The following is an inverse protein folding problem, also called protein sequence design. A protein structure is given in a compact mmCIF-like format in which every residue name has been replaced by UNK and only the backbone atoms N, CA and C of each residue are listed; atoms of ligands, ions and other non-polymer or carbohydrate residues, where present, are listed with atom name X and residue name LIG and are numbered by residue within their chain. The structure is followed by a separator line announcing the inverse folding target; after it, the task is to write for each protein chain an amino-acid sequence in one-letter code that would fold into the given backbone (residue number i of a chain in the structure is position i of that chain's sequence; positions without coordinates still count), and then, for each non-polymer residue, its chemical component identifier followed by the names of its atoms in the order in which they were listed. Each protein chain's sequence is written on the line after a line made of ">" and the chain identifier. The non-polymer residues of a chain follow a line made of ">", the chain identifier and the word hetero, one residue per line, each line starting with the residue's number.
data_IF_772359744595
#
_entry.id   IF_772359744595
#
_cell.length_a   1.000
_cell.length_b   1.000
_cell.length_c   1.000
_cell.angle_alpha   90.00
_cell.angle_beta   90.00
_cell.angle_gamma   90.00
#
_symmetry.space_group_name_H-M   'P 1'
#
loop_
_entity.id
_entity.type
_entity.pdbx_description
1 polymer ?
#
# COMPACT_ATOMS: atom_id res chain seq x y z
N UNK A 1 18.05 -22.05 17.57
CA UNK A 1 17.60 -20.56 18.19
C UNK A 1 16.46 -20.12 19.08
N UNK A 2 16.55 -19.71 19.84
CA UNK A 2 15.77 -19.83 21.16
C UNK A 2 15.12 -18.17 20.90
N UNK A 3 13.89 -17.94 20.83
CA UNK A 3 12.88 -16.89 20.70
C UNK A 3 13.80 -15.39 21.98
N UNK A 4 14.31 -16.15 22.95
CA UNK A 4 15.25 -14.64 23.49
C UNK A 4 16.36 -14.43 23.21
N UNK A 5 16.83 -14.85 22.05
CA UNK A 5 18.25 -14.77 21.08
C UNK A 5 17.76 -14.20 19.93
N UNK A 6 16.94 -14.46 19.52
CA UNK A 6 16.23 -13.69 18.65
C UNK A 6 15.56 -12.20 18.77
N UNK A 7 15.16 -12.09 19.54
CA UNK A 7 14.47 -10.86 20.16
C UNK A 7 15.82 -10.48 21.09
N UNK A 8 16.87 -10.64 21.00
CA UNK A 8 18.05 -9.55 21.68
C UNK A 8 18.90 -9.26 20.48
N UNK A 9 18.91 -9.93 19.56
CA UNK A 9 19.44 -9.73 17.68
C UNK A 9 18.61 -8.58 17.54
N UNK A 10 17.28 -8.80 17.35
CA UNK A 10 16.57 -7.42 17.27
C UNK A 10 16.98 -6.20 18.02
N UNK A 11 17.27 -6.02 19.31
CA UNK A 11 17.40 -5.12 20.10
C UNK A 11 18.89 -4.21 19.59
N UNK A 12 20.01 -4.85 19.10
CA UNK A 12 21.15 -3.97 19.06
C UNK A 12 21.07 -3.92 17.62
N UNK A 13 20.09 -4.31 16.90
CA UNK A 13 19.85 -3.36 15.40
C UNK A 13 19.18 -1.86 15.73
N UNK A 14 19.85 -0.91 15.27
CA UNK A 14 19.22 0.51 15.31
C UNK A 14 17.56 0.18 14.84
N UNK A 15 17.01 0.40 15.69
CA UNK A 15 15.18 0.09 15.62
C UNK A 15 14.71 1.45 14.53
N UNK A 16 14.45 1.14 13.62
CA UNK A 16 13.87 2.32 13.12
C UNK A 16 12.68 2.38 13.23
N UNK A 17 12.00 1.64 13.80
CA UNK A 17 10.37 1.68 14.54
C UNK A 17 10.20 1.43 16.00
N UNK A 18 9.68 1.94 16.50
CA UNK A 18 8.60 1.66 18.36
C UNK A 18 8.51 0.43 18.20
N UNK A 19 8.81 0.02 19.47
CA UNK A 19 8.35 -1.68 19.92
C UNK A 19 6.85 -1.92 19.22
N UNK A 20 5.53 -0.93 19.61
CA UNK A 20 4.55 -0.71 19.66
C UNK A 20 4.46 -1.46 17.44
N UNK A 21 4.93 -0.64 17.24
CA UNK A 21 4.65 -0.49 15.56
C UNK A 21 5.61 -1.81 15.07
N UNK A 22 6.58 -2.64 15.25
CA UNK A 22 7.12 -3.62 15.71
C UNK A 22 6.44 -5.55 15.67
N UNK A 23 5.13 -4.59 16.87
CA UNK A 23 4.38 -5.48 17.15
C UNK A 23 3.13 -5.37 16.67
N UNK A 24 2.63 -4.71 15.95
CA UNK A 24 1.84 -4.52 15.27
C UNK A 24 1.91 -4.98 13.49
N UNK A 25 3.34 -4.92 13.08
CA UNK A 25 3.62 -5.62 12.09
C UNK A 25 3.56 -7.25 12.19
N UNK A 26 4.10 -7.51 13.19
CA UNK A 26 3.71 -9.45 13.52
C UNK A 26 2.43 -9.30 13.58
N UNK A 27 1.50 -8.73 14.20
CA UNK A 27 0.20 -9.23 14.36
C UNK A 27 -0.45 -9.08 13.28
N UNK A 28 -0.59 -8.39 12.09
CA UNK A 28 -1.18 -8.24 10.86
C UNK A 28 -0.62 -9.14 10.14
N UNK A 29 0.26 -10.31 10.35
CA UNK A 29 0.65 -11.00 9.41
C UNK A 29 0.56 -12.22 9.78
N UNK A 30 -0.39 -13.18 11.42
CA UNK A 30 -0.93 -13.88 12.21
C UNK A 30 -2.16 -13.94 12.13
N UNK A 31 -2.91 -14.89 11.26
CA UNK A 31 -4.32 -15.31 11.24
C UNK A 31 -4.99 -15.36 12.75
N UNK A 32 -4.01 -15.86 13.96
CA UNK A 32 -4.18 -16.27 15.38
C UNK A 32 -3.71 -15.11 16.15
N UNK A 33 -4.80 -14.58 17.46
CA UNK A 33 -4.03 -13.94 18.01
C UNK A 33 -3.57 -12.39 17.86
N UNK A 34 -4.13 -11.57 17.78
CA UNK A 34 -4.26 -9.88 18.67
C UNK A 34 -4.02 -10.39 20.29
N UNK A 35 -3.50 -9.54 20.55
CA UNK A 35 -3.57 -9.64 21.77
C UNK A 35 -4.83 -9.18 22.63
N UNK A 36 -6.05 -9.74 23.30
CA UNK A 36 -6.60 -9.29 23.89
C UNK A 36 -6.76 -8.45 24.76
N UNK A 37 -7.47 -7.31 24.53
CA UNK A 37 -7.35 -5.95 25.14
C UNK A 37 -5.92 -5.21 24.25
N UNK A 38 -6.63 -3.98 23.25
CA UNK A 38 -5.38 -3.23 22.76
C UNK A 38 -5.84 -2.10 23.91
N UNK A 39 -5.45 -1.93 25.39
CA UNK A 39 -4.91 -1.10 26.11
C UNK A 39 -3.55 0.02 25.95
N UNK A 40 -4.15 0.47 24.90
CA UNK A 40 -2.97 2.15 23.88
C UNK A 40 -1.77 1.78 23.28
N UNK A 41 -1.51 0.72 22.33
CA UNK A 41 -0.89 0.53 21.79
C UNK A 41 -0.84 2.07 20.48
N UNK A 42 -2.10 1.82 19.96
CA UNK A 42 -2.33 2.39 18.63
C UNK A 42 -2.11 4.26 18.35
N UNK A 43 -1.89 4.49 19.45
CA UNK A 43 -1.54 6.22 19.41
C UNK A 43 -0.25 6.78 18.68
N UNK A 44 0.44 5.98 18.74
CA UNK A 44 1.48 5.87 18.02
C UNK A 44 1.79 5.74 16.56
N UNK A 45 0.79 5.11 16.22
CA UNK A 45 0.70 5.41 14.64
C UNK A 45 -0.06 6.30 14.16
N UNK A 46 0.90 6.48 13.38
CA UNK A 46 0.33 8.13 12.84
C UNK A 46 0.16 8.09 10.98
N UNK A 47 -0.01 8.61 10.19
CA UNK A 47 -0.10 8.67 8.64
C UNK A 47 1.22 8.88 8.15
N UNK A 48 2.26 9.58 8.69
CA UNK A 48 3.22 9.92 8.51
C UNK A 48 4.13 8.08 8.72
N UNK A 49 4.14 7.77 9.53
CA UNK A 49 4.26 6.52 10.02
C UNK A 49 4.06 5.26 9.20
N UNK A 50 2.74 5.59 8.65
CA UNK A 50 2.32 4.24 7.82
C UNK A 50 2.53 4.87 6.53
N UNK A 51 3.21 5.83 5.95
CA UNK A 51 3.59 6.05 4.49
C UNK A 51 5.09 5.95 4.45
N UNK A 52 5.84 6.06 5.60
CA UNK A 52 6.94 5.64 6.25
C UNK A 52 7.52 3.59 5.65
N UNK A 53 6.40 3.06 6.57
CA UNK A 53 6.25 1.48 6.67
C UNK A 53 6.30 1.33 5.47
N UNK A 54 5.08 1.63 4.48
CA UNK A 54 4.78 1.56 3.05
C UNK A 54 5.87 1.64 2.11
N UNK A 55 6.66 2.32 2.14
CA UNK A 55 7.63 2.84 1.39
C UNK A 55 9.55 2.05 1.91
N UNK A 56 8.89 1.33 3.36
CA UNK A 56 10.52 0.93 3.31
C UNK A 56 10.73 0.13 2.41
N UNK A 57 12.05 -0.42 1.81
CA UNK A 57 12.15 -1.55 0.75
C UNK A 57 12.73 -2.49 2.26
N UNK A 58 13.41 -2.38 3.31
CA UNK A 58 13.75 -3.38 3.90
C UNK A 58 12.43 -4.26 5.05
N UNK A 59 11.37 -4.11 4.94
CA UNK A 59 10.50 -4.39 4.87
C UNK A 59 9.47 -5.24 3.76
N UNK A 60 9.78 -7.32 4.21
CA UNK A 60 8.68 -7.45 3.25
C UNK A 60 7.60 -7.63 2.81
N UNK A 61 7.39 -7.17 1.49
CA UNK A 61 6.32 -6.54 0.40
C UNK A 61 4.83 -7.35 1.36
N UNK A 62 5.16 -9.24 1.38
CA UNK A 62 3.71 -9.08 2.18
C UNK A 62 3.48 -8.58 3.14
N UNK A 63 4.39 -8.37 4.37
CA UNK A 63 4.35 -7.70 5.31
C UNK A 63 3.83 -6.20 5.61
N UNK A 64 4.12 -5.48 4.60
CA UNK A 64 3.64 -4.25 3.87
C UNK A 64 2.13 -4.09 3.80
N UNK A 65 1.92 -5.40 2.77
CA UNK A 65 0.46 -5.24 2.48
C UNK A 65 -0.44 -5.88 3.47
N UNK A 66 -0.03 -7.02 3.85
CA UNK A 66 -0.66 -7.51 5.36
C UNK A 66 -1.14 -6.11 6.73
N UNK A 67 -0.21 -5.36 7.14
CA UNK A 67 -0.27 -4.17 7.59
C UNK A 67 -1.26 -3.29 7.56
N UNK A 68 -1.12 -3.14 5.94
CA UNK A 68 -1.81 -1.69 5.31
C UNK A 68 -3.48 -2.79 5.01
N UNK A 69 -3.73 -3.76 4.86
CA UNK A 69 -4.95 -4.13 5.09
C UNK A 69 -5.41 -4.37 6.09
N UNK A 70 -4.50 -4.90 7.57
CA UNK A 70 -5.06 -4.78 8.68
C UNK A 70 -5.35 -3.42 9.46
N UNK A 71 -5.35 -2.05 8.43
CA UNK A 71 -5.47 -0.92 8.75
C UNK A 71 -7.07 -0.80 7.77
N UNK A 72 -6.99 -0.99 6.56
CA UNK A 72 -8.30 -0.90 6.01
C UNK A 72 -9.34 -1.29 6.69
N UNK A 73 -9.14 -3.07 7.68
CA UNK A 73 -10.01 -3.67 7.54
C UNK A 73 -11.03 -3.10 9.54
N UNK A 74 -10.02 -2.33 9.97
CA UNK A 74 -10.16 -1.87 11.22
C UNK A 74 -9.59 -0.42 11.52
N UNK A 75 -10.68 0.56 10.67
CA UNK A 75 -10.78 1.76 10.73
C UNK A 75 -11.20 2.44 12.22
N UNK A 76 -11.43 1.77 13.18
CA UNK A 76 -11.88 2.62 13.91
C UNK A 76 -10.39 2.67 15.12
N UNK A 77 -9.40 1.63 14.90
CA UNK A 77 -8.05 1.45 15.42
C UNK A 77 -7.19 2.66 15.55
N UNK A 78 -7.66 3.19 14.43
CA UNK A 78 -6.66 4.50 14.12
C UNK A 78 -7.97 5.52 14.13
N UNK A 79 -6.78 6.77 14.18
CA UNK A 79 -7.06 8.05 13.96
C UNK A 79 -6.97 8.53 12.51
N UNK A 80 -6.90 7.71 12.02
CA UNK A 80 -6.35 8.40 10.80
C UNK A 80 -6.69 7.29 9.48
N UNK A 81 -6.82 7.57 8.14
CA UNK A 81 -6.93 6.44 7.31
C UNK A 81 -6.05 6.69 6.02
N UNK A 82 -5.93 5.31 5.66
CA UNK A 82 -4.85 5.71 4.39
C UNK A 82 -5.57 7.09 3.41
N UNK A 83 -4.21 7.55 3.27
CA UNK A 83 -4.87 8.49 1.92
C UNK A 83 -4.71 7.99 0.59
N UNK A 84 -5.23 8.54 -0.68
CA UNK A 84 -4.69 8.07 -1.98
C UNK A 84 -3.19 7.98 -2.34
N UNK A 85 -2.48 8.30 -1.68
CA UNK A 85 -0.85 8.82 -1.93
C UNK A 85 -0.21 7.53 -1.61
N UNK A 86 -0.39 6.80 0.32
CA UNK A 86 -0.42 5.66 0.84
C UNK A 86 -0.35 4.78 -0.20
N UNK A 87 -2.32 4.49 -0.35
CA UNK A 87 -2.57 3.21 -1.50
C UNK A 87 -1.33 3.57 -2.76
N UNK A 88 -1.72 4.69 -3.45
CA UNK A 88 -0.75 4.31 -4.66
C UNK A 88 0.61 4.19 -4.84
N UNK A 89 1.40 3.97 -3.48
CA UNK A 89 2.55 4.20 -3.20
C UNK A 89 2.94 2.59 -2.87
N UNK A 90 1.70 2.18 -2.32
CA UNK A 90 1.31 0.55 -1.90
C UNK A 90 1.29 0.08 -3.23
N UNK A 91 0.68 0.37 -3.96
CA UNK A 91 0.33 -0.29 -5.57
C UNK A 91 1.35 -0.54 -6.27
N UNK A 92 1.67 0.83 -6.90
CA UNK A 92 2.78 0.58 -7.25
C UNK A 92 3.81 0.05 -7.26
N UNK A 93 4.41 -0.05 -5.65
CA UNK A 93 5.55 -1.10 -5.25
C UNK A 93 5.14 -2.58 -5.56
N UNK A 94 3.80 -2.81 -5.39
CA UNK A 94 3.52 -4.04 -5.51
C UNK A 94 3.52 -4.58 -6.72
N UNK A 95 3.21 -3.82 -7.88
CA UNK A 95 3.28 -3.93 -9.73
C UNK A 95 4.85 -3.98 -9.78
N UNK A 96 5.89 -3.03 -8.78
CA UNK A 96 7.15 -3.40 -9.51
C UNK A 96 7.97 -4.85 -9.48
N UNK A 97 7.24 -5.44 -8.53
CA UNK A 97 7.63 -6.79 -7.81
C UNK A 97 6.67 -7.58 -8.38
N UNK A 98 5.77 -7.29 -9.76
CA UNK A 98 4.83 -7.87 -10.40
C UNK A 98 3.84 -8.75 -9.97
N UNK A 99 3.93 -8.36 -8.80
CA UNK A 99 2.28 -8.99 -7.85
C UNK A 99 1.01 -8.36 -8.16
N UNK A 100 0.40 -9.04 -9.58
CA UNK A 100 -0.71 -8.04 -10.30
C UNK A 100 -1.90 -8.30 -9.66
N UNK A 101 -1.99 -9.50 -9.00
CA UNK A 101 -3.64 -10.05 -8.36
C UNK A 101 -3.67 -9.10 -6.80
N UNK A 102 -2.45 -8.86 -6.28
CA UNK A 102 -2.23 -8.25 -4.96
C UNK A 102 -2.36 -6.38 -5.44
N UNK A 103 -1.87 -6.14 -6.65
CA UNK A 103 -1.92 -4.77 -7.07
C UNK A 103 -3.56 -4.45 -7.38
N UNK A 104 -4.44 -5.57 -7.54
CA UNK A 104 -5.44 -5.04 -8.34
C UNK A 104 -6.35 -5.03 -6.65
N UNK A 105 -6.25 -5.98 -5.97
CA UNK A 105 -6.79 -5.46 -4.62
C UNK A 105 -6.91 -4.34 -4.19
N UNK A 106 -5.62 -3.86 -4.04
CA UNK A 106 -5.31 -2.66 -3.43
C UNK A 106 -5.87 -1.55 -4.32
N UNK A 107 -6.38 -1.58 -5.64
CA UNK A 107 -7.26 -0.82 -6.29
C UNK A 107 -8.30 -0.90 -5.86
N UNK A 108 -8.89 -1.38 -4.73
CA UNK A 108 -10.48 -0.82 -4.02
C UNK A 108 -11.17 0.48 -4.52
N UNK A 109 -12.49 0.30 -4.13
CA UNK A 109 -13.22 1.30 -4.95
C UNK A 109 -13.46 2.52 -3.90
N UNK A 110 -12.91 2.60 -2.67
CA UNK A 110 -12.08 3.85 -2.44
C UNK A 110 -11.45 4.38 -2.79
N UNK A 111 -10.01 3.81 -3.56
CA UNK A 111 -9.29 4.47 -4.60
C UNK A 111 -9.85 4.58 -5.70
N UNK A 112 -11.13 4.38 -5.94
CA UNK A 112 -11.59 4.39 -7.50
C UNK A 112 -12.61 5.34 -7.21
N UNK A 113 -13.13 5.75 -6.26
CA UNK A 113 -13.60 7.50 -6.19
C UNK A 113 -12.99 8.43 -6.59
N UNK A 114 -11.78 8.64 -6.29
CA UNK A 114 -11.09 9.62 -6.67
C UNK A 114 -10.71 9.82 -7.87
N UNK A 115 -10.49 11.27 -8.70
CA UNK A 115 -11.05 11.44 -10.08
C UNK A 115 -9.76 10.61 -10.66
N UNK A 116 -9.67 9.94 -12.13
CA UNK A 116 -8.40 9.49 -12.86
C UNK A 116 -7.61 10.66 -12.84
N UNK A 117 -7.58 11.53 -13.19
CA UNK A 117 -6.59 12.88 -13.16
C UNK A 117 -5.78 12.81 -11.94
N UNK A 118 -6.51 12.72 -10.64
CA UNK A 118 -5.84 12.96 -9.06
C UNK A 118 -5.01 11.48 -9.22
N UNK A 119 -5.73 10.43 -9.45
CA UNK A 119 -4.74 8.97 -9.39
C UNK A 119 -3.26 9.35 -10.26
N UNK A 120 -3.86 9.67 -11.46
CA UNK A 120 -2.20 9.61 -12.54
C UNK A 120 -1.79 10.63 -11.93
N UNK A 121 -1.95 12.24 -11.46
CA UNK A 121 -1.00 13.31 -10.91
C UNK A 121 -0.14 12.20 -9.78
N UNK A 122 -0.84 11.73 -8.82
CA UNK A 122 -0.63 10.95 -8.00
C UNK A 122 0.76 10.12 -8.05
N UNK A 123 0.37 9.22 -9.00
CA UNK A 123 1.05 7.95 -9.49
C UNK A 123 2.31 8.56 -10.40
N UNK A 124 2.33 9.50 -10.98
CA UNK A 124 2.92 9.95 -11.86
C UNK A 124 3.95 10.95 -11.32
N UNK A 125 3.55 11.63 -10.38
CA UNK A 125 4.37 12.82 -9.70
C UNK A 125 4.26 12.67 -8.67
N UNK A 126 3.69 12.48 -7.69
CA UNK A 126 4.04 12.45 -5.96
C UNK A 126 4.70 11.13 -5.54
N UNK A 127 4.24 10.49 -6.63
CA UNK A 127 5.46 8.59 -5.99
C UNK A 127 6.58 8.95 -7.35
N UNK A 128 6.95 10.01 -7.72
CA UNK A 128 7.91 9.62 -9.33
C UNK A 128 9.15 9.10 -9.02
N UNK A 129 9.23 7.89 -8.32
CA UNK A 129 10.54 7.15 -8.15
C UNK A 129 10.57 6.09 -8.94
N UNK A 130 9.31 5.74 -9.85
CA UNK A 130 8.83 4.18 -10.44
C UNK A 130 9.01 4.51 -11.59
N UNK A 131 9.59 3.34 -12.40
CA UNK A 131 9.62 3.70 -13.90
C UNK A 131 7.95 3.64 -14.69
N UNK A 132 8.57 4.21 -15.55
CA UNK A 132 7.33 4.34 -16.29
C UNK A 132 6.53 2.88 -16.80
N UNK A 133 6.73 2.08 -16.84
CA UNK A 133 6.84 0.79 -16.87
C UNK A 133 6.01 0.21 -16.11
N UNK A 134 6.36 0.71 -14.60
CA UNK A 134 5.06 0.52 -13.53
C UNK A 134 3.87 0.85 -13.37
N UNK A 135 3.83 2.54 -14.09
CA UNK A 135 3.00 3.43 -14.17
C UNK A 135 2.03 2.84 -15.12
N UNK A 136 2.07 2.70 -16.23
CA UNK A 136 2.06 1.74 -17.14
C UNK A 136 1.15 0.08 -16.79
N UNK A 137 1.68 -0.44 -16.04
CA UNK A 137 1.05 -1.37 -15.18
C UNK A 137 0.14 -1.41 -14.46
N UNK A 138 0.21 0.12 -13.64
CA UNK A 138 -1.21 0.76 -12.36
C UNK A 138 -2.17 1.17 -13.66
N UNK A 139 -2.14 1.63 -15.00
CA UNK A 139 -3.16 2.24 -15.86
C UNK A 139 -4.10 0.99 -16.43
N UNK A 140 -2.85 -0.03 -16.84
CA UNK A 140 -3.68 -1.24 -17.69
C UNK A 140 -4.50 -1.82 -15.99
N UNK A 141 -4.27 -1.93 -15.10
CA UNK A 141 -4.81 -2.66 -13.83
C UNK A 141 -6.35 -1.68 -13.48
N UNK A 142 -6.18 -0.61 -13.95
CA UNK A 142 -7.39 0.37 -13.78
C UNK A 142 -7.95 0.28 -15.00
N UNK A 143 -7.65 0.14 -16.24
CA UNK A 143 -8.41 -0.32 -17.44
C UNK A 143 -9.65 -1.71 -17.27
N UNK A 144 -8.86 -2.26 -16.76
CA UNK A 144 -9.75 -4.11 -16.45
C UNK A 144 -10.80 -3.31 -15.14
N UNK A 145 -10.29 -2.58 -14.04
CA UNK A 145 -11.53 -2.88 -13.26
C UNK A 145 -12.44 -1.72 -13.11
N UNK A 146 -12.46 -0.60 -14.65
CA UNK A 146 -13.18 0.38 -14.56
C UNK A 146 -14.15 -0.52 -15.49
N UNK A 147 -13.89 -1.49 -16.51
CA UNK A 147 -14.18 -1.91 -17.57
C UNK A 147 -15.61 -3.33 -16.67
N UNK A 148 -14.92 -3.80 -16.17
CA UNK A 148 -15.28 -4.63 -15.12
C UNK A 148 -16.86 -3.96 -14.42
N UNK A 149 -16.46 -2.31 -13.95
CA UNK A 149 -17.84 -1.79 -13.12
C UNK A 149 -18.90 -0.97 -14.47
N UNK A 150 -18.51 -0.85 -15.65
CA UNK A 150 -18.99 -0.06 -16.79
C UNK A 150 -18.45 1.33 -16.66
N UNK A 151 -17.59 1.34 -16.47
CA UNK A 151 -17.11 3.07 -16.38
C UNK A 151 -16.28 3.50 -17.15
N UNK A 152 -16.81 3.16 -18.43
CA UNK A 152 -16.09 3.23 -19.98
C UNK A 152 -15.82 4.61 -20.14
N UNK A 153 -16.11 5.92 -19.79
CA UNK A 153 -15.15 7.20 -19.57
C UNK A 153 -14.39 6.75 -19.11
N UNK A 154 -14.01 6.59 -17.84
CA UNK A 154 -12.91 6.87 -17.13
C UNK A 154 -11.79 5.47 -17.91
N UNK A 155 -12.29 4.50 -18.20
CA UNK A 155 -11.41 3.80 -19.25
C UNK A 155 -10.80 4.83 -20.72
N UNK A 156 -11.68 5.52 -21.04
CA UNK A 156 -11.23 6.19 -22.17
C UNK A 156 -10.10 7.40 -21.26
N UNK A 157 -10.11 7.92 -20.30
CA UNK A 157 -9.43 8.72 -19.96
C UNK A 157 -7.95 8.52 -19.60
N UNK A 158 -7.61 7.01 -18.76
CA UNK A 158 -6.71 5.84 -18.75
C UNK A 158 -6.31 6.07 -20.22
N UNK A 159 -6.71 5.73 -21.38
CA UNK A 159 -5.97 5.44 -22.55
C UNK A 159 -5.50 7.07 -23.31
N UNK A 160 -5.93 7.85 -23.00
CA UNK A 160 -5.76 9.28 -23.71
C UNK A 160 -4.34 9.66 -22.83
N UNK A 161 -4.46 9.62 -21.49
CA UNK A 161 -3.32 9.77 -20.44
C UNK A 161 -1.96 8.71 -20.56
N UNK A 162 -1.85 7.83 -20.99
CA UNK A 162 -1.28 6.36 -21.67
C UNK A 162 -0.68 6.71 -23.15
N UNK A 163 -1.67 7.43 -23.91
CA UNK A 163 -0.84 8.16 -25.26
C UNK A 163 -0.42 8.96 -25.10
N UNK A 164 -0.69 10.04 -24.72
CA UNK A 164 0.21 11.30 -24.47
C UNK A 164 1.11 11.59 -23.77
N UNK A 165 1.50 10.30 -23.00
CA UNK A 165 2.73 10.36 -22.35
C UNK A 165 3.79 8.69 -22.82
N UNK A 166 3.73 8.53 -23.86
CA UNK A 166 4.06 7.66 -24.93
C UNK A 166 3.94 5.99 -24.19
N UNK A 167 3.04 6.25 -22.89
CA UNK A 167 3.30 4.53 -22.51
C UNK A 167 2.76 3.48 -23.66
N UNK A 168 2.98 2.22 -23.22
CA UNK A 168 2.94 1.23 -24.06
C UNK A 168 1.82 0.63 -23.07
N UNK A 169 0.54 -0.32 -23.96
CA UNK A 169 -0.41 -1.25 -23.49
C UNK A 169 0.68 -1.92 -23.38
N UNK A 170 0.43 -2.85 -22.28
CA UNK A 170 1.60 -4.13 -21.92
C UNK A 170 0.66 -4.97 -21.45
#
# INVERSE_FOLDING_TARGET
>A
MTLQSFLKTLKTTKRTYPSSIHNLLICSSSTTQCPTSPEKPISDLTLSTLRRIVSDPDIKSSKRVSFFRFILENPSLFSFRPDLRTHLSLSLRVLSERKFSVARELLNPDVLRYPFRDIASGALDDCGGFEKKVVARLFNSMITVYSDSGRYDEVVEVFECMRSRSMKRL
#
